data_IF_600851709053
#
_entry.id   IF_600851709053
#
_cell.length_a   1.000
_cell.length_b   1.000
_cell.length_c   1.000
_cell.angle_alpha   90.00
_cell.angle_beta   90.00
_cell.angle_gamma   90.00
#
_symmetry.space_group_name_H-M   'P 1'
#
loop_
_entity.id
_entity.type
_entity.pdbx_description
1 polymer ?
#
# COMPACT_ATOMS: atom_id res chain seq x y z
N UNK A 1 -5.86 -14.66 -22.32
CA UNK A 1 -5.07 -13.50 -21.64
C UNK A 1 -5.43 -14.04 -20.45
N UNK A 2 -4.51 -15.01 -19.52
CA UNK A 2 -4.66 -15.59 -18.44
C UNK A 2 -3.82 -14.59 -17.53
N UNK A 3 -4.38 -13.87 -16.72
CA UNK A 3 -3.72 -13.06 -15.63
C UNK A 3 -3.33 -13.82 -14.62
N UNK A 4 -2.26 -13.88 -14.21
CA UNK A 4 -1.49 -14.75 -13.37
C UNK A 4 -1.37 -14.04 -12.01
N UNK A 5 -2.05 -15.36 -10.88
CA UNK A 5 -2.37 -14.57 -9.75
C UNK A 5 -1.16 -13.81 -9.29
N UNK A 6 -0.04 -14.15 -9.78
CA UNK A 6 1.08 -13.33 -9.31
C UNK A 6 1.00 -11.49 -9.39
N UNK A 7 0.40 -11.12 -10.57
CA UNK A 7 0.63 -9.77 -10.80
C UNK A 7 -0.42 -9.49 -9.59
N UNK A 8 -1.42 -9.79 -8.85
CA UNK A 8 -2.22 -9.31 -8.29
C UNK A 8 -1.09 -9.45 -6.94
N UNK A 9 -0.86 -10.50 -6.37
CA UNK A 9 0.04 -10.21 -4.93
C UNK A 9 0.98 -8.93 -5.30
N UNK A 10 1.70 -8.97 -6.85
CA UNK A 10 2.59 -7.85 -7.02
C UNK A 10 2.20 -6.89 -6.28
N UNK A 11 0.75 -6.81 -7.29
CA UNK A 11 0.04 -5.31 -7.31
C UNK A 11 0.35 -4.94 -5.51
N UNK A 12 -0.94 -5.88 -4.93
CA UNK A 12 -1.06 -5.92 -3.40
C UNK A 12 0.06 -5.64 -2.51
N UNK A 13 1.33 -6.44 -2.40
CA UNK A 13 2.65 -6.25 -1.99
C UNK A 13 3.13 -4.73 -2.46
N UNK A 14 3.41 -3.89 -3.59
CA UNK A 14 4.02 -2.81 -4.16
C UNK A 14 2.57 -1.47 -2.91
N UNK A 15 1.46 -1.91 -2.96
CA UNK A 15 0.25 -0.86 -2.81
C UNK A 15 1.13 -0.98 -1.43
N UNK A 16 1.22 -2.17 -0.14
CA UNK A 16 1.20 -2.76 0.52
C UNK A 16 2.51 -1.34 1.17
N UNK A 17 3.79 -1.78 0.65
CA UNK A 17 5.25 -1.09 0.83
C UNK A 17 4.81 0.29 0.31
N UNK A 18 4.28 0.93 -0.19
CA UNK A 18 3.23 2.57 -0.30
C UNK A 18 2.93 2.96 0.87
N UNK A 19 2.25 1.91 1.83
CA UNK A 19 1.61 2.48 2.43
C UNK A 19 2.50 2.55 3.67
N UNK A 20 3.27 1.35 3.86
CA UNK A 20 4.26 1.47 4.76
C UNK A 20 5.19 2.70 5.04
N UNK A 21 5.66 3.02 3.97
CA UNK A 21 6.62 4.33 3.41
C UNK A 21 5.86 5.67 3.86
N UNK A 22 4.75 5.75 3.43
CA UNK A 22 3.64 6.45 3.58
C UNK A 22 3.23 6.79 5.42
N UNK A 23 3.05 5.60 5.93
CA UNK A 23 3.06 5.84 7.45
C UNK A 23 4.02 5.73 8.51
N UNK A 24 5.44 5.94 7.46
CA UNK A 24 6.74 6.38 8.27
C UNK A 24 7.24 7.59 8.17
N UNK A 25 7.21 8.07 7.16
CA UNK A 25 7.57 9.31 6.43
C UNK A 25 6.05 10.29 6.87
N UNK A 26 5.11 10.12 7.06
CA UNK A 26 3.80 11.19 7.18
C UNK A 26 4.10 11.21 8.42
N UNK A 27 4.50 12.93 8.33
CA UNK A 27 4.34 14.10 9.79
C UNK A 27 2.99 14.54 9.98
N UNK A 28 1.83 13.85 9.62
CA UNK A 28 1.04 14.79 9.52
C UNK A 28 -0.01 13.43 10.08
N UNK A 29 -0.97 13.15 11.03
CA UNK A 29 -1.90 12.07 11.43
C UNK A 29 -3.04 11.34 10.65
N UNK A 30 -3.98 13.05 9.57
CA UNK A 30 -4.47 12.43 8.39
C UNK A 30 -3.42 11.69 7.35
N UNK A 31 -2.55 12.37 7.16
CA UNK A 31 -1.84 11.00 6.05
C UNK A 31 -1.06 10.13 6.38
N UNK A 32 -1.16 9.35 7.50
CA UNK A 32 -1.09 8.19 8.23
C UNK A 32 -2.11 7.69 8.30
N UNK A 33 -3.27 8.22 8.80
CA UNK A 33 -4.90 7.41 8.85
C UNK A 33 -5.13 6.89 7.13
N UNK A 34 -4.36 7.40 6.50
CA UNK A 34 -4.92 7.35 4.52
C UNK A 34 -3.83 6.47 4.20
N UNK A 35 -2.69 6.10 4.53
CA UNK A 35 -1.61 5.07 4.58
C UNK A 35 -1.94 3.95 5.35
N UNK A 36 -2.75 4.39 6.22
CA UNK A 36 -3.11 2.88 7.31
C UNK A 36 -4.41 2.28 5.53
N UNK A 37 -5.56 2.95 5.31
CA UNK A 37 -6.84 3.01 4.60
C UNK A 37 -6.14 2.11 3.48
N UNK A 38 -4.56 2.89 3.04
CA UNK A 38 -4.15 2.26 1.80
C UNK A 38 -3.84 1.26 1.64
N UNK A 39 -3.28 0.56 3.30
CA UNK A 39 -2.21 -0.64 3.79
C UNK A 39 -3.91 -2.08 3.43
N UNK A 40 -4.90 -2.10 4.28
CA UNK A 40 -6.48 -2.63 4.57
C UNK A 40 -6.60 -2.69 3.05
#
# INVERSE_FOLDING_TARGET
MQIQLEYYLLLAAALFCIGIYGLVTSRNAVRVLMSIELML
#
